data_IF_013806825953
#
_entry.id   IF_013806825953
#
_cell.length_a   1.000
_cell.length_b   1.000
_cell.length_c   1.000
_cell.angle_alpha   90.00
_cell.angle_beta   90.00
_cell.angle_gamma   90.00
#
_symmetry.space_group_name_H-M   'P 1'
#
loop_
_entity.id
_entity.type
_entity.pdbx_description
1 polymer ?
#
# COMPACT_ATOMS: atom_id res chain seq x y z
N UNK A 1 11.24 34.19 3.10
CA UNK A 1 11.51 33.12 4.08
C UNK A 1 10.08 33.00 4.70
N UNK A 2 9.11 31.86 4.84
CA UNK A 2 7.45 32.25 5.42
C UNK A 2 7.88 32.42 7.00
N UNK A 3 7.51 33.43 7.58
CA UNK A 3 7.48 33.95 8.74
C UNK A 3 7.15 32.69 9.95
N UNK A 4 7.54 32.41 10.99
CA UNK A 4 7.58 31.77 12.13
C UNK A 4 5.05 31.62 12.74
N UNK A 5 4.64 33.16 12.52
CA UNK A 5 2.98 33.16 12.28
C UNK A 5 2.55 32.74 11.12
N UNK A 6 3.28 32.78 9.52
CA UNK A 6 2.85 32.35 8.82
C UNK A 6 2.98 30.46 8.88
N UNK A 7 3.89 30.14 9.36
CA UNK A 7 4.32 28.77 9.48
C UNK A 7 2.93 27.91 10.57
N UNK A 8 2.48 29.12 11.49
CA UNK A 8 1.68 28.76 12.29
C UNK A 8 0.42 28.80 12.29
N UNK A 9 -0.04 29.45 11.23
CA UNK A 9 -1.20 29.95 10.53
C UNK A 9 -1.52 28.81 10.04
N UNK A 10 -0.86 28.65 8.86
CA UNK A 10 -1.04 27.35 7.99
C UNK A 10 -1.06 26.04 8.78
N UNK A 11 -0.35 25.70 9.70
CA UNK A 11 -0.40 24.63 10.11
C UNK A 11 -1.22 24.77 10.85
N UNK A 12 -2.09 24.82 11.79
CA UNK A 12 -3.21 25.38 12.21
C UNK A 12 -4.49 24.58 11.03
N UNK A 13 -4.32 25.74 10.00
CA UNK A 13 -5.72 25.49 8.96
C UNK A 13 -5.40 24.15 8.34
N UNK A 14 -3.72 23.64 7.98
CA UNK A 14 -4.04 21.97 8.18
C UNK A 14 -5.05 21.04 8.73
N UNK A 15 -4.31 21.36 9.78
CA UNK A 15 -5.51 20.40 11.21
C UNK A 15 -6.80 20.68 11.00
N UNK A 16 -6.82 21.48 10.76
CA UNK A 16 -8.62 22.19 11.08
C UNK A 16 -9.33 21.69 9.70
N UNK A 17 -8.87 21.67 8.52
CA UNK A 17 -9.42 21.35 7.32
C UNK A 17 -8.61 20.34 6.32
N UNK A 18 -7.94 19.50 7.53
CA UNK A 18 -7.74 17.86 6.81
C UNK A 18 -8.98 17.07 7.03
N UNK A 19 -9.17 16.43 5.32
CA UNK A 19 -10.23 15.71 5.40
C UNK A 19 -9.06 14.08 4.31
N UNK A 20 -9.96 12.94 4.44
CA UNK A 20 -9.44 12.22 3.41
C UNK A 20 -9.29 12.21 2.07
N UNK A 21 -8.39 11.37 1.58
CA UNK A 21 -7.87 11.92 0.25
C UNK A 21 -9.07 10.80 -0.43
N UNK A 22 -9.34 9.30 0.04
CA UNK A 22 -9.82 8.10 0.04
C UNK A 22 -8.85 7.07 -0.52
N UNK A 23 -7.26 7.51 -0.21
CA UNK A 23 -6.44 6.30 -0.99
C UNK A 23 -5.60 5.85 0.85
N UNK A 24 -6.54 5.19 1.86
CA UNK A 24 -6.17 4.54 2.91
C UNK A 24 -5.35 3.12 2.37
N UNK A 25 -4.12 2.81 2.95
CA UNK A 25 -3.24 1.78 2.57
C UNK A 25 -2.72 0.96 3.90
N UNK A 26 -1.67 0.01 3.82
CA UNK A 26 -1.52 -0.58 5.00
C UNK A 26 -2.56 -1.15 5.71
N UNK A 27 -1.60 -2.08 6.81
CA UNK A 27 -2.57 -3.15 7.64
C UNK A 27 -2.30 -4.67 7.47
N UNK A 28 -1.57 -5.18 6.57
CA UNK A 28 -0.86 -6.23 5.95
C UNK A 28 0.45 -6.03 5.17
N UNK A 29 1.33 -5.47 6.26
CA UNK A 29 2.60 -4.58 5.29
C UNK A 29 3.21 -6.18 5.01
N UNK A 30 3.74 -5.92 3.49
CA UNK A 30 5.21 -6.81 3.80
C UNK A 30 6.53 -6.38 4.34
N UNK A 31 7.06 -7.93 4.85
CA UNK A 31 7.94 -7.84 5.70
C UNK A 31 7.26 -8.00 7.39
N UNK A 32 6.14 -7.39 7.20
CA UNK A 32 5.54 -7.62 8.96
C UNK A 32 4.17 -8.59 8.60
N UNK A 33 3.89 -8.63 7.58
CA UNK A 33 2.32 -9.90 7.65
C UNK A 33 2.31 -10.95 6.66
N UNK A 34 3.02 -9.84 5.80
CA UNK A 34 3.34 -11.07 4.51
C UNK A 34 4.61 -10.94 3.70
N UNK A 35 5.10 -11.87 3.27
CA UNK A 35 6.57 -11.87 2.96
C UNK A 35 6.72 -11.05 1.32
N UNK A 36 7.90 -11.13 1.28
CA UNK A 36 8.15 -10.93 -0.41
C UNK A 36 7.25 -11.61 -1.49
N UNK A 37 6.50 -12.30 -1.59
CA UNK A 37 5.93 -12.75 -2.25
C UNK A 37 4.69 -12.81 -2.01
N UNK A 38 4.02 -12.32 -1.01
CA UNK A 38 2.72 -11.52 -0.32
C UNK A 38 1.50 -12.82 0.26
N UNK A 39 2.83 -13.99 0.87
CA UNK A 39 2.68 -14.67 1.67
C UNK A 39 2.18 -14.46 2.91
N UNK A 40 1.21 -14.55 3.69
CA UNK A 40 1.31 -15.06 4.82
C UNK A 40 2.03 -15.48 5.82
N UNK A 41 2.44 -14.70 6.39
CA UNK A 41 3.65 -15.30 7.19
C UNK A 41 3.27 -16.19 8.89
N UNK A 42 3.78 -17.31 8.75
CA UNK A 42 3.13 -18.54 9.28
C UNK A 42 1.41 -19.59 9.00
N UNK A 43 1.36 -19.19 7.88
CA UNK A 43 0.26 -19.57 7.00
C UNK A 43 0.68 -20.30 5.47
N UNK A 44 -0.12 -21.47 5.52
CA UNK A 44 0.18 -21.91 4.12
C UNK A 44 -1.08 -22.03 3.22
N UNK A 45 -0.69 -21.59 1.88
CA UNK A 45 -1.58 -21.44 0.38
C UNK A 45 -2.60 -20.28 1.23
N UNK A 46 -1.99 -19.67 1.82
CA UNK A 46 -3.05 -17.90 1.56
C UNK A 46 -1.81 -16.88 1.44
N UNK A 47 -2.33 -15.69 0.89
CA UNK A 47 -1.70 -14.80 0.25
C UNK A 47 -2.77 -13.34 0.34
N UNK A 48 -2.03 -11.98 0.49
CA UNK A 48 -2.80 -10.77 0.15
C UNK A 48 -2.42 -9.90 0.05
N UNK A 49 -3.69 -9.66 -1.56
CA UNK A 49 -2.68 -8.92 -2.49
C UNK A 49 -3.72 -8.07 -2.84
N UNK A 50 -3.46 -6.47 -1.86
CA UNK A 50 -4.22 -5.33 -2.28
C UNK A 50 -3.49 -4.04 -1.40
N UNK A 51 -3.97 -3.31 -1.24
CA UNK A 51 -3.61 -1.42 -0.99
C UNK A 51 -3.05 -2.36 0.74
N UNK A 52 -3.64 -3.25 1.72
CA UNK A 52 -3.41 -3.03 2.72
C UNK A 52 -1.49 -3.74 2.95
N UNK A 53 -1.45 -3.93 1.46
CA UNK A 53 0.44 -4.71 1.76
C UNK A 53 1.38 -3.34 1.38
N UNK A 54 0.74 -1.89 1.18
CA UNK A 54 1.69 -1.21 0.98
C UNK A 54 2.56 -0.38 2.37
N UNK A 55 3.12 0.02 2.56
CA UNK A 55 3.94 0.56 3.21
C UNK A 55 4.22 2.22 3.48
N UNK A 56 4.00 2.73 1.82
CA UNK A 56 3.65 4.06 1.79
C UNK A 56 2.59 4.39 0.29
N UNK A 57 1.90 5.03 0.00
CA UNK A 57 1.21 5.11 -1.42
C UNK A 57 2.02 5.07 -2.34
N UNK A 58 1.79 4.43 -3.30
CA UNK A 58 2.37 4.35 -4.62
C UNK A 58 2.00 5.50 -5.58
N UNK A 59 2.40 6.73 -5.41
CA UNK A 59 2.10 7.96 -6.15
C UNK A 59 0.82 8.73 -5.64
N UNK A 60 0.55 9.65 -6.45
CA UNK A 60 -0.76 10.28 -6.35
C UNK A 60 -2.29 9.95 -6.19
N UNK A 61 -2.48 8.62 -7.16
CA UNK A 61 -3.17 7.89 -7.11
C UNK A 61 -3.68 6.36 -7.40
N UNK A 62 -3.19 5.88 -5.95
CA UNK A 62 -2.86 4.45 -6.15
C UNK A 62 -3.73 3.26 -6.77
N UNK A 63 -4.45 3.39 -7.63
CA UNK A 63 -5.84 2.97 -8.13
C UNK A 63 -4.87 1.86 -9.18
N UNK A 64 -4.65 2.51 -10.12
CA UNK A 64 -3.77 2.02 -11.44
C UNK A 64 -2.53 0.63 -10.79
N UNK A 65 -1.83 1.35 -9.85
CA UNK A 65 -1.27 0.56 -9.09
C UNK A 65 -1.74 -1.09 -8.53
N UNK A 66 -2.34 -0.72 -7.59
CA UNK A 66 -3.46 -2.05 -6.91
C UNK A 66 -3.99 -2.84 -8.10
N UNK A 67 -4.43 -2.36 -8.96
CA UNK A 67 -4.99 -2.96 -10.04
C UNK A 67 -3.60 -3.61 -10.96
N UNK A 68 -2.34 -3.05 -11.36
CA UNK A 68 -1.41 -3.99 -11.54
C UNK A 68 -1.19 -4.91 -10.93
N UNK A 69 -0.82 -4.76 -9.57
CA UNK A 69 -0.24 -5.71 -8.55
C UNK A 69 -1.33 -6.39 -8.86
N UNK A 70 -2.52 -6.35 -8.68
CA UNK A 70 -3.30 -7.77 -8.54
C UNK A 70 -3.30 -8.62 -10.10
N UNK A 71 -3.01 -8.36 -11.18
CA UNK A 71 -2.69 -9.00 -12.04
C UNK A 71 -1.12 -9.17 -12.16
N UNK A 72 -0.18 -8.62 -11.83
CA UNK A 72 1.22 -9.08 -11.60
C UNK A 72 1.29 -10.55 -11.01
N UNK A 73 0.59 -10.57 -9.64
CA UNK A 73 0.92 -11.36 -8.68
C UNK A 73 -0.01 -12.40 -8.97
N UNK A 74 -1.04 -12.20 -9.79
CA UNK A 74 -2.09 -13.61 -11.01
C UNK A 74 -1.06 -13.89 -11.99
N UNK A 75 -0.03 -13.74 -12.81
CA UNK A 75 0.39 -14.09 -13.10
C UNK A 75 1.73 -14.96 -12.55
N UNK A 76 2.25 -14.00 -11.39
CA UNK A 76 3.75 -14.79 -10.99
C UNK A 76 2.97 -16.53 -10.46
N UNK A 77 1.87 -16.23 -9.18
CA UNK A 77 1.11 -17.51 -8.86
C UNK A 77 1.27 -18.69 -10.54
N UNK A 78 0.68 -18.23 -11.61
CA UNK A 78 0.34 -19.08 -12.48
C UNK A 78 2.19 -20.00 -12.81
N UNK A 79 3.03 -18.93 -13.18
CA UNK A 79 4.45 -19.21 -13.30
C UNK A 79 5.37 -20.12 -12.43
N UNK A 80 4.34 -19.86 -11.03
CA UNK A 80 5.06 -20.66 -10.09
C UNK A 80 4.60 -22.02 -9.97
N UNK A 81 3.03 -22.29 -10.16
CA UNK A 81 2.88 -23.70 -10.30
C UNK A 81 2.97 -24.41 -11.40
N UNK A 82 3.46 -23.75 -12.70
CA UNK A 82 4.25 -24.39 -13.99
C UNK A 82 5.13 -24.94 -13.63
N UNK A 83 5.97 -24.24 -12.82
CA UNK A 83 7.54 -24.25 -12.96
C UNK A 83 7.39 -25.71 -11.73
N UNK A 84 6.49 -25.49 -10.96
CA UNK A 84 6.68 -26.73 -9.55
C UNK A 84 5.61 -28.37 -10.16
N UNK A 85 5.45 -28.35 -11.27
CA UNK A 85 4.77 -29.26 -11.94
C UNK A 85 6.34 -29.82 -13.02
#
# INVERSE_FOLDING_TARGET
>A
MPSEQDVKTLSEWCRNTVTTIWQYHGGCQVGRVVDAEYRVIGAHGLRVIDGSTFNSSPGTNPQATVMMLGRYMGVKILQERQLAA
#
